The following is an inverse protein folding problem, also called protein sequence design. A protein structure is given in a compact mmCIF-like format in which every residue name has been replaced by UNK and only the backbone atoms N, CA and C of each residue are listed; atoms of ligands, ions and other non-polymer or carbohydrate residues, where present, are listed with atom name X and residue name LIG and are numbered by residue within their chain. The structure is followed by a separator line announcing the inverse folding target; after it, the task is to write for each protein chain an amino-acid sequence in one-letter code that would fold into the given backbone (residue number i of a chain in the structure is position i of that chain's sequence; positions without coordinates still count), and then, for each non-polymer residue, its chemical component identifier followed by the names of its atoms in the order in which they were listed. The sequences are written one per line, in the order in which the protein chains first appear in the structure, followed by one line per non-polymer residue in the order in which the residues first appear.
data_IF_173690236153
#
_entry.id   IF_173690236153
#
_cell.length_a   1.000
_cell.length_b   1.000
_cell.length_c   1.000
_cell.angle_alpha   90.00
_cell.angle_beta   90.00
_cell.angle_gamma   90.00
#
_symmetry.space_group_name_H-M   'P 1'
#
loop_
_entity.id
_entity.type
_entity.pdbx_description
1 polymer ?
#
# COMPACT_ATOMS: atom_id res chain seq x y z
N UNK A 1 -13.19 50.55 -44.40
CA UNK A 1 -14.05 50.70 -42.98
C UNK A 1 -14.38 49.56 -41.81
N UNK A 2 -13.43 49.83 -40.88
CA UNK A 2 -13.44 48.98 -39.36
C UNK A 2 -14.49 49.50 -38.82
N UNK A 3 -14.77 48.96 -37.97
CA UNK A 3 -14.23 48.53 -36.55
C UNK A 3 -14.92 47.09 -35.95
N UNK A 4 -14.32 46.37 -35.51
CA UNK A 4 -13.93 46.16 -34.34
C UNK A 4 -15.03 45.31 -33.30
N UNK A 5 -15.24 43.80 -34.27
CA UNK A 5 -15.74 42.92 -32.38
C UNK A 5 -14.60 42.96 -31.61
N UNK A 6 -15.28 43.04 -30.17
CA UNK A 6 -14.62 43.17 -28.79
C UNK A 6 -14.05 41.53 -28.42
N UNK A 7 -12.90 41.15 -28.19
CA UNK A 7 -12.85 40.60 -27.58
C UNK A 7 -13.82 39.70 -26.03
N UNK A 8 -14.57 39.04 -26.70
CA UNK A 8 -14.81 38.22 -25.24
C UNK A 8 -13.87 37.23 -25.15
N UNK A 9 -13.05 37.70 -23.55
CA UNK A 9 -12.24 36.96 -22.96
C UNK A 9 -13.22 35.86 -22.31
N UNK A 10 -13.37 34.53 -23.03
CA UNK A 10 -13.74 33.44 -21.77
C UNK A 10 -12.92 33.12 -20.72
N UNK A 11 -12.85 33.73 -19.64
CA UNK A 11 -12.15 33.13 -18.58
C UNK A 11 -12.08 31.71 -17.94
N UNK A 12 -12.31 30.47 -18.56
CA UNK A 12 -12.25 29.34 -17.93
C UNK A 12 -11.52 29.22 -16.46
N UNK A 13 -12.13 29.39 -15.66
CA UNK A 13 -12.17 29.42 -14.32
C UNK A 13 -11.81 27.51 -14.12
N UNK A 14 -10.27 27.46 -13.81
CA UNK A 14 -9.95 26.18 -13.22
C UNK A 14 -10.38 25.70 -12.26
N UNK A 15 -11.10 25.33 -11.65
CA UNK A 15 -11.21 24.94 -10.20
C UNK A 15 -10.36 23.28 -10.02
N UNK A 16 -9.20 23.75 -9.53
CA UNK A 16 -8.10 22.79 -9.28
C UNK A 16 -8.84 22.10 -7.58
N UNK A 17 -9.22 21.36 -7.69
CA UNK A 17 -9.92 19.99 -6.84
C UNK A 17 -8.37 19.83 -5.89
N UNK A 18 -8.14 20.41 -5.27
CA UNK A 18 -7.21 20.10 -4.26
C UNK A 18 -7.54 19.37 -3.55
N UNK A 19 -7.99 17.80 -3.76
CA UNK A 19 -8.01 16.39 -2.73
C UNK A 19 -6.81 16.59 -2.60
N UNK A 20 -6.87 16.99 -0.88
CA UNK A 20 -6.07 16.73 -0.07
C UNK A 20 -5.74 14.91 -0.26
N UNK A 21 -4.54 14.75 -1.09
CA UNK A 21 -4.11 13.04 -1.11
C UNK A 21 -3.92 12.68 0.13
N UNK A 22 -5.10 11.45 0.30
CA UNK A 22 -4.88 10.99 1.38
C UNK A 22 -3.32 10.37 1.86
N UNK A 23 -2.69 10.24 2.69
CA UNK A 23 -1.74 9.66 2.62
C UNK A 23 -1.75 8.37 3.09
N UNK A 24 -1.40 7.26 2.49
CA UNK A 24 -2.45 5.79 3.09
C UNK A 24 -0.79 5.29 3.87
N UNK A 25 -0.34 6.10 4.68
CA UNK A 25 0.35 6.11 5.53
C UNK A 25 0.74 4.46 6.49
N UNK A 26 2.12 4.35 6.59
CA UNK A 26 1.62 3.21 7.74
C UNK A 26 0.84 2.89 8.10
N UNK A 27 -0.30 1.71 8.21
CA UNK A 27 -1.25 1.41 9.08
C UNK A 27 -0.80 0.81 10.36
N UNK A 28 -1.15 0.86 11.34
CA UNK A 28 -1.09 0.08 12.57
C UNK A 28 -1.86 -1.36 12.38
N UNK A 29 -0.68 -2.14 12.61
CA UNK A 29 -1.29 -3.94 13.05
C UNK A 29 -2.91 -4.30 12.93
N UNK A 30 -3.14 -3.74 14.02
CA UNK A 30 -4.97 -4.09 14.24
C UNK A 30 -5.57 -3.29 13.83
N UNK A 31 -5.37 -2.77 11.97
CA UNK A 31 -6.36 -2.02 11.46
C UNK A 31 -6.20 -3.23 10.27
N UNK A 32 -5.15 -4.06 10.00
CA UNK A 32 -5.01 -5.35 8.65
C UNK A 32 -5.18 -6.32 9.17
N UNK A 33 -6.41 -6.34 8.20
CA UNK A 33 -6.63 -8.21 8.30
C UNK A 33 -6.75 -9.10 7.05
N UNK A 34 -6.27 -10.18 6.94
CA UNK A 34 -6.31 -10.97 6.10
C UNK A 34 -7.22 -10.69 4.59
N UNK A 35 -8.82 -10.27 5.01
CA UNK A 35 -9.27 -9.89 3.85
C UNK A 35 -8.74 -8.73 3.30
N UNK A 36 -7.99 -7.79 3.44
CA UNK A 36 -7.31 -7.07 3.09
C UNK A 36 -6.25 -7.43 2.32
N UNK A 37 -5.04 -8.62 2.30
CA UNK A 37 -4.30 -9.29 1.63
C UNK A 37 -4.90 -9.96 0.56
N UNK A 38 -5.83 -10.25 0.94
CA UNK A 38 -6.63 -11.42 -0.62
C UNK A 38 -7.15 -10.02 -0.77
N UNK A 39 -7.47 -9.18 -1.21
CA UNK A 39 -7.86 -8.04 -2.58
C UNK A 39 -6.84 -7.45 -3.32
N UNK A 40 -5.44 -7.90 -2.81
CA UNK A 40 -4.55 -7.82 -3.92
C UNK A 40 -4.26 -8.74 -5.02
N UNK A 41 -4.36 -8.62 -6.15
CA UNK A 41 -4.30 -9.52 -7.10
C UNK A 41 -2.93 -8.88 -8.21
N UNK A 42 -2.09 -10.40 -8.66
CA UNK A 42 -1.14 -10.14 -9.67
C UNK A 42 -1.28 -9.10 -10.97
N UNK A 43 -0.36 -8.11 -10.72
CA UNK A 43 -0.01 -7.15 -11.62
C UNK A 43 -0.28 -5.60 -11.28
N UNK A 44 -0.97 -5.71 -10.02
CA UNK A 44 -0.84 -4.25 -9.00
C UNK A 44 0.52 -3.76 -9.42
N UNK A 45 0.39 -2.17 -8.87
CA UNK A 45 1.36 -1.54 -8.58
C UNK A 45 1.71 -1.49 -7.58
N UNK A 46 2.97 -1.04 -6.70
CA UNK A 46 3.29 -0.69 -5.69
C UNK A 46 2.13 0.44 -5.01
N UNK A 47 1.71 1.04 -5.56
CA UNK A 47 0.72 2.64 -5.43
C UNK A 47 -0.54 1.99 -5.10
N UNK A 48 -0.98 0.21 -5.95
CA UNK A 48 -2.56 0.32 -5.77
C UNK A 48 -2.21 -1.22 -4.66
N UNK A 49 -1.61 -1.51 -4.57
CA UNK A 49 -1.06 -1.90 -2.94
C UNK A 49 -0.86 -1.59 -1.91
N UNK A 50 -0.04 -0.12 -1.92
CA UNK A 50 -0.28 0.62 -0.79
C UNK A 50 -1.84 1.16 -0.55
N UNK A 51 -2.86 1.94 -1.52
CA UNK A 51 -4.19 2.49 -1.44
C UNK A 51 -5.08 0.81 -0.85
N UNK A 52 -4.07 0.01 -0.69
CA UNK A 52 -4.78 -1.64 -0.08
C UNK A 52 -4.68 -1.52 1.31
N UNK A 53 -3.16 -1.79 1.90
CA UNK A 53 -2.53 -2.49 3.24
C UNK A 53 -1.81 -1.21 3.70
N UNK A 54 -1.73 0.08 2.99
CA UNK A 54 -0.62 1.21 3.46
C UNK A 54 0.38 0.85 3.04
N UNK A 55 1.78 1.80 3.42
CA UNK A 55 2.69 1.73 3.59
C UNK A 55 3.41 0.57 4.12
N UNK A 56 4.41 0.16 3.77
CA UNK A 56 5.08 -1.19 4.43
C UNK A 56 5.82 -0.57 5.56
N UNK A 57 5.56 -1.28 6.79
CA UNK A 57 6.89 -1.23 8.34
C UNK A 57 8.17 -1.11 7.89
N UNK A 58 8.52 -2.15 7.07
CA UNK A 58 9.16 -2.52 6.63
C UNK A 58 9.33 -2.91 5.14
N UNK A 59 10.56 -2.99 4.15
CA UNK A 59 10.65 -3.50 3.07
C UNK A 59 12.68 -4.26 2.76
N UNK A 60 12.40 -4.96 2.07
CA UNK A 60 14.07 -5.61 1.80
C UNK A 60 13.74 -6.05 0.49
N UNK A 61 15.01 -5.76 -0.58
CA UNK A 61 15.32 -6.30 -1.89
C UNK A 61 16.23 -7.10 -1.87
N UNK A 62 15.82 -8.13 -2.31
CA UNK A 62 16.79 -9.51 -2.78
C UNK A 62 17.27 -9.33 -4.09
N UNK A 63 18.38 -9.19 -4.14
CA UNK A 63 18.88 -8.38 -5.62
C UNK A 63 19.42 -9.80 -6.66
N UNK A 64 19.87 -11.06 -5.96
CA UNK A 64 19.50 -12.10 -6.54
C UNK A 64 18.35 -12.84 -6.95
N UNK A 65 17.13 -12.63 -6.38
CA UNK A 65 15.93 -12.91 -6.24
C UNK A 65 15.15 -12.16 -8.10
N UNK A 66 15.92 -11.06 -7.54
CA UNK A 66 15.16 -9.83 -8.45
C UNK A 66 13.69 -9.50 -7.79
N UNK A 67 13.84 -9.69 -6.32
CA UNK A 67 12.73 -9.45 -6.02
C UNK A 67 12.71 -7.96 -4.61
N UNK A 68 11.54 -7.33 -4.41
CA UNK A 68 11.36 -6.87 -3.11
C UNK A 68 10.27 -7.58 -2.57
N UNK A 69 10.02 -7.52 -0.92
CA UNK A 69 9.44 -7.70 -0.51
C UNK A 69 9.08 -7.03 0.78
N UNK A 70 7.67 -6.97 1.03
CA UNK A 70 7.12 -5.82 1.84
C UNK A 70 6.77 -7.14 3.25
N UNK A 71 7.32 -6.49 4.26
CA UNK A 71 6.57 -7.00 5.62
C UNK A 71 5.80 -6.52 6.74
N UNK A 72 4.32 -7.04 6.84
CA UNK A 72 3.46 -6.59 7.25
C UNK A 72 2.85 -7.98 8.40
N UNK A 73 3.07 -7.07 9.63
CA UNK A 73 2.25 -7.74 11.20
C UNK A 73 1.13 -7.39 10.67
N UNK A 74 -0.33 -8.37 11.18
CA UNK A 74 -1.76 -8.13 11.37
C UNK A 74 -2.54 -8.72 12.20
N UNK A 75 -3.42 -8.63 12.55
CA UNK A 75 -4.28 -9.35 13.58
C UNK A 75 -5.39 -10.42 12.57
N UNK A 76 -5.13 -11.48 13.13
CA UNK A 76 -6.35 -12.64 12.33
C UNK A 76 -7.15 -12.89 13.54
N UNK A 77 -8.25 -11.93 13.51
CA UNK A 77 -9.07 -11.80 15.23
C UNK A 77 -8.03 -11.75 16.44
N UNK A 78 -7.67 -12.66 16.64
CA UNK A 78 -6.83 -12.29 17.84
C UNK A 78 -5.45 -12.84 17.50
N UNK A 79 -5.32 -13.69 16.36
CA UNK A 79 -4.06 -14.09 16.26
C UNK A 79 -3.17 -13.32 15.44
N UNK A 80 -1.64 -13.36 15.81
CA UNK A 80 -0.82 -12.56 15.31
C UNK A 80 0.04 -13.01 14.31
N UNK A 81 -0.20 -12.28 13.11
CA UNK A 81 0.20 -13.08 11.97
C UNK A 81 0.98 -12.35 11.26
N UNK A 82 1.72 -12.83 10.03
CA UNK A 82 2.70 -11.73 9.30
C UNK A 82 2.22 -12.29 7.78
N UNK A 83 2.43 -11.01 6.96
CA UNK A 83 1.74 -11.34 5.77
C UNK A 83 3.35 -10.69 4.86
N UNK A 84 4.07 -11.51 4.06
CA UNK A 84 5.09 -11.25 2.90
C UNK A 84 4.49 -10.82 1.65
N UNK A 85 4.55 -9.84 1.47
CA UNK A 85 4.36 -9.19 -0.12
C UNK A 85 5.05 -8.77 -0.91
N UNK A 86 5.13 -9.51 -2.15
CA UNK A 86 6.17 -10.25 -3.15
C UNK A 86 6.03 -8.99 -4.53
N UNK A 87 7.00 -8.01 -4.73
CA UNK A 87 7.25 -7.19 -6.22
C UNK A 87 8.26 -8.33 -7.24
N UNK A 88 7.85 -8.08 -8.22
CA UNK A 88 9.19 -8.04 -9.53
C UNK A 88 9.51 -7.03 -9.05
N UNK A 89 11.16 -7.07 -10.25
CA UNK A 89 12.16 -5.43 -10.16
C UNK A 89 11.33 -4.37 -11.11
N UNK A 90 10.47 -4.34 -11.46
CA UNK A 90 9.42 -3.21 -12.25
C UNK A 90 8.46 -2.68 -10.65
N UNK A 91 8.39 -3.04 -9.88
CA UNK A 91 7.61 -2.98 -8.53
C UNK A 91 5.71 -3.70 -8.75
N UNK A 92 6.07 -4.58 -9.40
CA UNK A 92 4.66 -5.25 -9.94
C UNK A 92 4.56 -6.24 -8.70
N UNK A 93 3.29 -6.13 -8.33
CA UNK A 93 3.14 -7.31 -7.19
C UNK A 93 2.52 -8.50 -8.05
N UNK A 94 3.61 -9.48 -7.36
CA UNK A 94 3.45 -10.97 -7.81
C UNK A 94 2.52 -11.83 -6.94
N UNK A 95 2.67 -12.08 -5.93
CA UNK A 95 1.96 -12.91 -4.84
C UNK A 95 2.15 -12.50 -3.05
N UNK A 96 1.10 -12.86 -2.29
CA UNK A 96 1.83 -12.65 -0.58
C UNK A 96 1.58 -14.05 -0.41
N UNK A 97 2.30 -14.08 1.44
CA UNK A 97 2.42 -15.47 1.66
C UNK A 97 1.73 -15.32 3.33
N UNK A 98 1.21 -15.59 3.98
CA UNK A 98 0.90 -15.71 5.45
C UNK A 98 1.25 -16.98 6.28
N UNK A 99 1.77 -16.03 7.22
CA UNK A 99 2.31 -17.17 8.24
C UNK A 99 2.14 -16.74 9.91
N UNK A 100 2.33 -17.38 10.23
CA UNK A 100 2.10 -16.78 12.15
C UNK A 100 3.37 -16.08 12.31
N UNK A 101 3.00 -14.93 13.24
CA UNK A 101 4.14 -14.06 13.62
C UNK A 101 5.15 -14.63 14.09
N UNK A 102 6.31 -15.17 14.31
CA UNK A 102 6.84 -16.29 14.80
C UNK A 102 7.64 -15.24 15.65
N UNK A 103 8.00 -14.37 15.42
CA UNK A 103 8.93 -13.12 16.43
C UNK A 103 7.98 -12.47 17.48
N UNK A 104 6.71 -12.71 17.44
CA UNK A 104 5.81 -12.51 18.01
C UNK A 104 5.70 -13.46 19.09
N UNK A 105 5.39 -14.82 18.63
CA UNK A 105 5.17 -15.77 19.32
C UNK A 105 6.33 -16.05 20.27
N UNK A 106 7.90 -16.11 19.24
CA UNK A 106 8.71 -16.08 20.13
C UNK A 106 9.54 -15.12 21.03
N UNK A 107 8.94 -13.51 21.01
CA UNK A 107 9.30 -12.76 21.91
C UNK A 107 8.81 -12.58 23.06
N UNK A 108 9.36 -11.42 24.01
CA UNK A 108 8.89 -11.35 25.09
C UNK A 108 8.00 -11.13 25.59
N UNK A 109 6.82 -10.53 24.71
CA UNK A 109 5.47 -10.47 24.82
C UNK A 109 4.33 -11.84 24.40
N UNK A 110 5.32 -12.63 23.95
CA UNK A 110 4.20 -13.62 23.66
C UNK A 110 3.53 -14.34 24.73
N UNK A 111 1.80 -15.04 24.17
CA UNK A 111 1.31 -14.87 25.72
C UNK A 111 1.55 -16.19 26.61
N UNK A 112 2.59 -16.91 25.96
CA UNK A 112 3.07 -18.02 27.44
C UNK A 112 4.74 -17.84 27.73
N UNK A 113 5.14 -16.66 27.40
CA UNK A 113 6.19 -16.04 27.89
C UNK A 113 5.84 -15.56 29.81
#
# INVERSE_FOLDING_TARGET
MIPSLRFFTVTAVLLAIAGCAVDTGIRGFWTLRDTDFRRLKPGMTKADVVAIVGKPPAAVTYPNLREEVWDYSYLDTQIHMRAYVYFDTRGVFKHHVEAFDMDYYSGPDAPNN
#
